data_IF_137576818838
#
_entry.id   IF_137576818838
#
_cell.length_a   1.000
_cell.length_b   1.000
_cell.length_c   1.000
_cell.angle_alpha   90.00
_cell.angle_beta   90.00
_cell.angle_gamma   90.00
#
_symmetry.space_group_name_H-M   'P 1'
#
loop_
_entity.id
_entity.type
_entity.pdbx_description
1 polymer ?
#
# COMPACT_ATOMS: atom_id res chain seq x y z
N UNK A 1 21.99 -27.70 11.40
CA UNK A 1 22.48 -27.37 9.54
C UNK A 1 21.94 -26.05 9.94
N UNK A 2 22.96 -24.69 10.09
CA UNK A 2 22.32 -23.49 10.09
C UNK A 2 22.04 -23.13 8.19
N UNK A 3 21.07 -23.16 7.60
CA UNK A 3 20.73 -22.73 6.17
C UNK A 3 21.21 -21.17 6.49
N UNK A 4 21.62 -20.31 5.59
CA UNK A 4 21.17 -18.90 5.23
C UNK A 4 20.50 -18.47 4.36
N UNK A 5 19.18 -17.98 5.02
CA UNK A 5 18.44 -17.46 4.26
C UNK A 5 18.79 -15.58 3.55
N UNK A 6 18.63 -15.26 2.87
CA UNK A 6 18.52 -13.78 1.95
C UNK A 6 17.13 -13.63 1.44
N UNK A 7 17.08 -12.14 1.57
CA UNK A 7 16.07 -11.29 0.89
C UNK A 7 16.50 -10.77 -0.50
N UNK A 8 15.47 -11.94 -1.52
CA UNK A 8 15.77 -11.89 -2.78
C UNK A 8 14.74 -10.70 -3.48
N UNK A 9 13.81 -10.03 -3.25
CA UNK A 9 13.04 -8.95 -3.40
C UNK A 9 11.77 -8.52 -2.62
N UNK A 10 11.80 -7.28 -2.46
CA UNK A 10 10.82 -6.96 -1.78
C UNK A 10 9.75 -5.52 -2.44
N UNK A 11 8.74 -5.82 -2.25
CA UNK A 11 7.02 -5.58 -2.37
C UNK A 11 6.56 -4.14 -1.43
N UNK A 12 5.98 -3.48 -2.02
CA UNK A 12 5.07 -2.78 -0.69
C UNK A 12 4.49 -1.60 -1.35
N UNK A 13 3.16 -1.05 -0.64
CA UNK A 13 2.71 0.01 -1.21
C UNK A 13 2.30 0.68 0.19
N UNK A 14 2.39 1.81 0.27
CA UNK A 14 1.52 2.73 1.21
C UNK A 14 1.88 4.09 1.05
N UNK A 15 0.95 5.33 1.29
CA UNK A 15 0.58 6.41 1.09
C UNK A 15 1.80 7.55 0.67
N UNK A 16 2.60 6.85 1.06
CA UNK A 16 3.98 7.34 0.16
C UNK A 16 4.40 7.20 -1.69
N UNK A 17 3.64 5.71 -2.09
CA UNK A 17 4.40 5.49 -3.20
C UNK A 17 3.59 3.82 -3.26
N UNK A 18 3.13 3.49 -4.67
CA UNK A 18 2.34 2.22 -4.80
C UNK A 18 3.30 1.21 -5.31
N UNK A 19 4.80 1.18 -4.62
CA UNK A 19 6.27 0.35 -5.11
C UNK A 19 7.21 1.06 -4.50
N UNK A 20 8.00 -0.32 -4.45
CA UNK A 20 9.21 -0.46 -3.17
C UNK A 20 10.19 1.06 -3.77
N UNK A 21 10.49 1.16 -5.31
CA UNK A 21 11.25 2.18 -5.29
C UNK A 21 10.62 3.37 -4.95
N UNK A 22 9.30 4.03 -5.40
CA UNK A 22 9.01 5.19 -5.39
C UNK A 22 8.77 5.10 -3.26
N UNK A 23 7.94 4.20 -2.64
CA UNK A 23 8.13 4.18 -1.74
C UNK A 23 9.33 5.21 -0.66
N UNK A 24 10.88 4.02 -1.42
CA UNK A 24 12.00 4.46 -0.75
C UNK A 24 12.69 6.41 -0.86
N UNK A 25 12.02 6.23 -2.15
CA UNK A 25 12.85 8.14 -2.69
C UNK A 25 11.48 8.68 -1.99
N UNK A 26 11.28 8.86 -1.67
CA UNK A 26 9.54 9.86 -0.68
C UNK A 26 10.28 9.72 0.25
N UNK A 27 10.42 8.56 0.78
CA UNK A 27 10.94 8.68 2.58
C UNK A 27 12.16 8.46 2.55
N UNK A 28 13.17 8.45 1.86
CA UNK A 28 14.84 9.26 1.66
C UNK A 28 14.53 10.98 1.69
N UNK A 29 13.50 11.33 1.00
CA UNK A 29 13.63 13.15 0.73
C UNK A 29 12.55 13.27 1.83
N UNK A 30 12.15 12.74 3.10
CA UNK A 30 11.42 13.23 4.04
C UNK A 30 10.27 13.88 4.21
N UNK A 31 9.49 13.14 3.06
CA UNK A 31 8.56 13.95 2.34
C UNK A 31 7.30 12.81 3.72
N UNK A 32 5.92 13.66 3.77
CA UNK A 32 5.36 12.92 4.79
C UNK A 32 3.85 12.46 3.76
N UNK A 33 3.61 11.35 3.97
CA UNK A 33 2.05 10.76 3.76
C UNK A 33 1.13 10.98 4.35
N UNK A 34 1.28 11.82 5.60
CA UNK A 34 0.01 12.14 6.51
C UNK A 34 -0.72 12.85 6.19
N UNK A 35 -1.75 13.28 6.39
CA UNK A 35 -2.38 14.34 5.67
C UNK A 35 -4.45 14.13 6.22
N UNK A 36 -4.68 15.25 5.44
CA UNK A 36 -6.60 14.58 5.90
C UNK A 36 -6.77 13.47 5.17
N UNK A 37 -7.75 12.69 5.54
CA UNK A 37 -8.33 11.66 5.30
C UNK A 37 -9.62 12.31 4.22
N UNK A 38 -9.13 11.47 2.60
CA UNK A 38 -10.36 11.87 1.85
C UNK A 38 -10.91 10.78 1.31
N UNK A 39 -11.09 9.67 2.06
CA UNK A 39 -12.10 8.55 2.29
C UNK A 39 -13.41 9.07 2.67
N UNK A 40 -14.43 9.42 1.97
CA UNK A 40 -15.78 9.55 2.21
C UNK A 40 -16.68 8.37 3.15
N UNK A 41 -16.13 7.18 3.25
CA UNK A 41 -16.91 6.30 4.01
C UNK A 41 -16.17 6.26 5.21
N UNK A 42 -15.00 6.93 5.78
CA UNK A 42 -14.73 7.34 6.86
C UNK A 42 -14.53 8.50 7.33
N UNK A 43 -16.21 9.55 6.94
CA UNK A 43 -15.76 10.82 7.70
C UNK A 43 -16.69 10.82 8.96
N UNK A 44 -16.92 9.89 9.40
CA UNK A 44 -17.50 9.65 11.14
C UNK A 44 -16.54 9.53 11.55
N UNK A 45 -15.12 9.45 11.55
CA UNK A 45 -13.74 9.02 12.65
C UNK A 45 -13.80 10.17 13.38
N UNK A 46 -13.59 10.19 14.62
CA UNK A 46 -13.20 11.29 15.70
C UNK A 46 -12.02 11.84 14.99
N UNK A 47 -11.02 11.17 14.56
CA UNK A 47 -9.56 11.39 14.14
C UNK A 47 -10.02 11.66 12.23
N UNK A 48 -9.77 12.39 11.51
CA UNK A 48 -9.73 12.79 10.14
C UNK A 48 -8.33 13.21 9.37
N UNK A 49 -7.43 12.31 10.34
CA UNK A 49 -6.00 12.32 9.84
C UNK A 49 -5.44 11.21 9.71
N UNK A 50 -4.67 10.92 8.58
CA UNK A 50 -3.86 9.59 8.35
C UNK A 50 -3.26 9.47 6.93
N UNK A 51 -2.84 8.43 6.58
CA UNK A 51 -1.59 7.93 5.11
C UNK A 51 -2.48 7.44 4.51
N UNK A 52 -3.46 7.45 3.31
CA UNK A 52 -4.34 7.15 2.83
C UNK A 52 -3.41 6.65 1.26
N UNK A 53 -3.64 5.39 0.78
CA UNK A 53 -2.82 4.72 -0.47
C UNK A 53 -4.09 5.94 -1.50
N UNK A 54 -3.93 6.57 -2.12
CA UNK A 54 -4.47 7.46 -2.30
C UNK A 54 -4.87 6.90 -3.98
N UNK A 55 -4.26 6.04 -4.62
CA UNK A 55 -4.56 5.77 -5.81
C UNK A 55 -3.75 3.83 -6.02
N UNK A 56 -4.38 2.69 -6.51
CA UNK A 56 -3.82 1.40 -6.48
C UNK A 56 -3.03 1.63 -7.84
N UNK A 57 -2.17 0.96 -7.87
CA UNK A 57 -0.88 0.75 -9.05
C UNK A 57 -1.85 -0.13 -9.85
N UNK A 58 -1.78 -0.33 -11.39
CA UNK A 58 -2.49 -0.95 -12.61
C UNK A 58 -2.43 -2.48 -12.15
N UNK A 59 -3.44 -2.78 -12.07
CA UNK A 59 -3.65 -4.68 -12.08
C UNK A 59 -4.07 -5.45 -12.64
N UNK A 60 -3.72 -6.36 -13.17
CA UNK A 60 -4.36 -7.39 -14.22
C UNK A 60 -5.16 -8.18 -13.11
N UNK A 61 -5.83 -8.17 -11.79
CA UNK A 61 -6.74 -9.14 -11.28
C UNK A 61 -8.07 -8.65 -11.71
N UNK A 62 -8.27 -10.13 -11.96
CA UNK A 62 -9.82 -10.38 -12.40
C UNK A 62 -11.07 -9.92 -11.70
N UNK A 63 -12.08 -9.35 -11.87
CA UNK A 63 -13.66 -8.65 -11.54
C UNK A 63 -13.81 -9.65 -10.57
N UNK A 64 -14.11 -11.37 -10.71
CA UNK A 64 -14.08 -11.99 -9.62
C UNK A 64 -13.46 -11.99 -8.55
N UNK A 65 -11.84 -12.11 -8.45
CA UNK A 65 -11.21 -12.39 -7.54
C UNK A 65 -11.22 -10.86 -6.76
N UNK A 66 -11.63 -9.65 -7.54
CA UNK A 66 -11.55 -8.26 -6.67
C UNK A 66 -12.83 -8.18 -5.33
N UNK A 67 -14.04 -8.75 -6.53
CA UNK A 67 -15.10 -8.76 -5.44
C UNK A 67 -15.28 -9.77 -4.32
N UNK A 68 -14.32 -10.43 -3.96
CA UNK A 68 -14.14 -11.62 -2.95
C UNK A 68 -12.49 -11.18 -1.84
N UNK A 69 -12.06 -10.44 -2.47
CA UNK A 69 -11.28 -9.94 -1.39
C UNK A 69 -11.59 -8.76 -1.06
N UNK A 70 -11.37 -8.85 0.58
CA UNK A 70 -11.28 -7.30 1.30
C UNK A 70 -10.13 -6.15 0.74
N UNK A 71 -9.90 -4.77 1.31
CA UNK A 71 -9.12 -3.95 0.89
C UNK A 71 -7.90 -4.30 1.55
N UNK A 72 -7.21 -5.14 2.76
CA UNK A 72 -6.31 -5.53 2.85
C UNK A 72 -5.18 -6.75 2.11
N UNK A 73 -6.50 -7.44 1.75
CA UNK A 73 -5.74 -9.18 0.51
C UNK A 73 -5.49 -7.95 -0.51
N UNK A 74 -6.20 -7.20 -1.12
CA UNK A 74 -5.73 -6.51 -2.41
C UNK A 74 -4.80 -5.99 -2.29
N UNK A 75 -4.48 -5.22 -1.11
CA UNK A 75 -3.03 -4.59 -0.93
C UNK A 75 -1.77 -5.56 -0.80
N UNK A 76 -2.44 -6.45 0.05
CA UNK A 76 -1.09 -7.50 0.18
C UNK A 76 -0.30 -8.73 -1.27
N UNK A 77 -1.61 -8.93 -1.92
CA UNK A 77 -1.38 -9.31 -3.19
C UNK A 77 -0.23 -8.53 -3.98
N UNK A 78 -1.14 -6.91 -4.32
CA UNK A 78 -0.33 -5.99 -5.41
C UNK A 78 1.01 -5.57 -4.45
N UNK A 79 1.15 -5.82 -3.14
CA UNK A 79 2.93 -5.82 -2.60
C UNK A 79 3.65 -7.22 -2.74
N UNK A 80 2.81 -8.29 -3.11
CA UNK A 80 3.99 -9.98 -3.06
C UNK A 80 4.04 -10.32 -4.72
N UNK A 81 3.77 -8.94 -5.69
CA UNK A 81 3.89 -9.14 -6.76
C UNK A 81 5.01 -8.59 -7.70
#
# INVERSE_FOLDING_TARGET
MDRRVVITGVGGLCGLGTDAASMWKEMREGRSAIGPIANSELHDLEGMTGAEIKALPQHDINRGHLISMDRFSLLAVLAAR
#
